data_IF_624002282422
#
_entry.id   IF_624002282422
#
_cell.length_a   1.000
_cell.length_b   1.000
_cell.length_c   1.000
_cell.angle_alpha   90.00
_cell.angle_beta   90.00
_cell.angle_gamma   90.00
#
_symmetry.space_group_name_H-M   'P 1'
#
loop_
_entity.id
_entity.type
_entity.pdbx_description
1 polymer ?
#
# COMPACT_ATOMS: atom_id res chain seq x y z
N UNK A 1 7.01 11.75 -3.57
CA UNK A 1 7.40 10.88 -1.78
C UNK A 1 8.52 10.04 -2.15
N UNK A 2 8.52 9.13 -2.83
CA UNK A 2 9.70 7.52 -2.79
C UNK A 2 10.86 8.30 -2.85
N UNK A 3 11.34 9.08 -3.91
CA UNK A 3 12.67 9.55 -4.29
C UNK A 3 12.64 11.02 -4.26
N UNK A 4 12.48 12.09 -3.12
CA UNK A 4 12.53 13.08 -3.59
C UNK A 4 13.76 13.67 -3.70
N UNK A 5 14.15 14.90 -4.45
CA UNK A 5 15.59 15.65 -5.06
C UNK A 5 16.18 16.74 -3.63
N UNK A 6 15.47 16.80 -3.26
CA UNK A 6 15.72 17.39 -2.09
C UNK A 6 16.45 16.92 -0.88
N UNK A 7 15.93 15.41 -0.62
CA UNK A 7 16.64 14.43 0.39
C UNK A 7 17.19 13.50 -0.47
N UNK A 8 18.22 13.81 -1.43
CA UNK A 8 19.34 13.00 -2.66
C UNK A 8 18.48 11.69 -2.68
N UNK A 9 17.40 11.80 -3.45
CA UNK A 9 16.11 10.12 -3.53
C UNK A 9 16.12 9.67 -2.22
N UNK A 10 16.30 9.83 -1.36
CA UNK A 10 16.18 9.04 0.34
C UNK A 10 14.37 9.17 0.78
N UNK A 11 13.53 8.76 0.75
CA UNK A 11 11.96 9.24 0.68
C UNK A 11 11.40 8.33 1.37
N UNK A 12 10.27 8.37 1.53
CA UNK A 12 9.24 6.87 2.30
C UNK A 12 8.48 5.77 1.39
N UNK A 13 8.24 5.03 1.86
CA UNK A 13 7.40 4.00 1.17
C UNK A 13 5.78 4.27 0.12
N UNK A 14 5.59 5.54 -0.03
CA UNK A 14 4.65 6.32 -0.55
C UNK A 14 3.10 5.39 -0.25
N UNK A 15 2.70 4.80 0.84
CA UNK A 15 1.28 4.25 1.03
C UNK A 15 0.37 5.39 1.04
N UNK A 16 0.82 6.24 2.30
CA UNK A 16 -0.07 7.50 2.50
C UNK A 16 -0.47 8.35 1.50
N UNK A 17 0.44 8.94 0.61
CA UNK A 17 0.25 9.69 -0.75
C UNK A 17 -0.17 8.78 -1.95
N UNK A 18 -0.20 7.39 -1.92
CA UNK A 18 -0.86 6.64 -2.67
C UNK A 18 -2.75 6.78 -2.65
N UNK A 19 -2.58 6.05 -0.76
CA UNK A 19 -3.73 6.35 -0.38
C UNK A 19 -4.61 8.04 -0.35
N UNK A 20 -4.33 8.75 -0.50
CA UNK A 20 -4.58 10.42 -0.64
C UNK A 20 -5.03 10.30 -2.25
N UNK A 21 -4.57 9.81 -3.29
CA UNK A 21 -4.56 9.80 -4.25
C UNK A 21 -5.70 8.84 -4.46
N UNK A 22 -5.70 8.23 -4.32
CA UNK A 22 -6.92 6.77 -4.23
C UNK A 22 -8.40 7.25 -3.70
N UNK A 23 -8.32 8.03 -3.21
CA UNK A 23 -9.27 8.66 -2.25
C UNK A 23 -9.71 9.71 -3.09
N UNK A 24 -9.67 10.75 -4.06
CA UNK A 24 -9.92 11.29 -4.95
C UNK A 24 -10.00 11.01 -6.20
N UNK A 25 -9.65 9.59 -6.70
CA UNK A 25 -9.38 9.13 -7.48
C UNK A 25 -10.54 8.58 -8.03
N UNK A 26 -11.06 7.27 -6.80
CA UNK A 26 -12.39 6.58 -7.48
C UNK A 26 -12.51 6.33 -5.43
N UNK A 27 -13.07 7.23 -4.97
CA UNK A 27 -13.79 7.27 -3.19
C UNK A 27 -14.27 5.89 -2.83
N UNK A 28 -14.99 5.47 -3.80
CA UNK A 28 -15.86 4.21 -3.27
C UNK A 28 -14.53 2.60 -3.52
N UNK A 29 -14.04 2.59 -4.44
CA UNK A 29 -13.14 1.65 -4.32
C UNK A 29 -12.02 2.12 -3.04
N UNK A 30 -11.71 3.10 -2.70
CA UNK A 30 -10.72 3.25 -1.32
C UNK A 30 -11.48 3.00 -0.66
N UNK A 31 -12.53 3.40 -0.61
CA UNK A 31 -13.06 2.74 0.90
C UNK A 31 -12.58 1.37 1.04
N UNK A 32 -13.36 0.31 0.19
CA UNK A 32 -13.18 -0.93 -0.07
C UNK A 32 -11.24 -1.74 0.35
N UNK A 33 -10.51 -0.63 -0.30
CA UNK A 33 -8.99 -0.86 -0.02
C UNK A 33 -8.76 -0.43 1.60
N UNK A 34 -9.00 0.33 2.01
CA UNK A 34 -9.04 0.97 3.19
C UNK A 34 -9.62 -0.19 4.12
N UNK A 35 -10.70 -0.33 3.97
CA UNK A 35 -11.04 -1.46 4.70
C UNK A 35 -10.50 -2.89 4.88
N UNK A 36 -10.01 -3.41 3.29
CA UNK A 36 -8.64 -4.51 3.53
C UNK A 36 -7.03 -4.32 4.37
N UNK A 37 -6.86 -3.02 3.95
CA UNK A 37 -5.83 -2.34 4.99
C UNK A 37 -6.15 -2.86 6.53
N UNK A 38 -7.42 -2.21 7.50
CA UNK A 38 -7.63 -2.23 8.45
C UNK A 38 -7.60 -3.70 9.02
N UNK A 39 -8.83 -4.85 8.63
CA UNK A 39 -8.49 -6.04 8.41
C UNK A 39 -7.07 -6.88 8.59
N UNK A 40 -6.51 -6.46 7.71
CA UNK A 40 -5.29 -7.21 7.73
C UNK A 40 -4.50 -6.70 8.45
N UNK A 41 -4.27 -5.38 9.09
CA UNK A 41 -3.25 -5.14 9.99
C UNK A 41 -4.14 -5.38 10.92
N UNK A 42 -5.01 -5.48 11.17
CA UNK A 42 -5.46 -5.76 12.67
C UNK A 42 -5.71 -7.50 13.17
N UNK A 43 -5.78 -8.12 11.82
CA UNK A 43 -5.96 -9.42 12.26
C UNK A 43 -4.58 -9.73 12.14
N UNK A 44 -3.43 -9.73 11.11
CA UNK A 44 -1.81 -10.27 11.22
C UNK A 44 -1.28 -9.66 12.28
N UNK A 45 -1.38 -8.14 12.61
CA UNK A 45 -0.54 -7.28 13.02
C UNK A 45 0.54 -6.61 12.49
N UNK A 46 0.08 -7.16 11.46
CA UNK A 46 1.81 -6.64 10.28
C UNK A 46 1.25 -5.38 9.50
N UNK A 47 1.25 -4.22 9.62
CA UNK A 47 1.25 -2.70 9.06
C UNK A 47 1.30 -3.07 7.26
N UNK A 48 2.94 -3.49 7.23
CA UNK A 48 3.55 -3.75 5.80
C UNK A 48 2.41 -4.56 5.29
N UNK A 49 2.12 -5.49 5.75
CA UNK A 49 1.26 -6.68 5.22
C UNK A 49 0.04 -5.94 4.60
N UNK A 50 -0.77 -5.41 5.85
CA UNK A 50 -2.02 -4.79 5.25
C UNK A 50 -1.99 -3.56 4.43
N UNK A 51 -0.62 -3.17 4.20
CA UNK A 51 -0.50 -2.40 2.98
C UNK A 51 -0.29 -2.64 1.83
N UNK A 52 0.66 -3.81 1.69
CA UNK A 52 0.66 -4.57 0.60
C UNK A 52 -0.36 -5.00 -0.10
N UNK A 53 -1.34 -5.73 0.50
CA UNK A 53 -2.88 -6.08 0.37
C UNK A 53 -3.53 -5.14 0.17
N UNK A 54 -3.72 -4.35 0.47
CA UNK A 54 -4.73 -2.81 0.33
C UNK A 54 -4.28 -2.22 -1.34
N UNK A 55 -2.60 -1.93 -1.46
CA UNK A 55 -2.41 -1.19 -2.47
C UNK A 55 -2.57 -2.44 -4.04
N UNK A 56 -2.32 -4.01 -3.76
CA UNK A 56 -3.42 -4.99 -4.42
C UNK A 56 -4.42 -4.55 -4.80
N UNK A 57 -5.63 -4.68 -4.07
CA UNK A 57 -6.91 -4.45 -3.67
C UNK A 57 -7.33 -3.76 -4.94
N UNK A 58 -6.64 -2.20 -4.96
CA UNK A 58 -7.20 -0.92 -5.50
C UNK A 58 -7.84 -1.37 -7.22
N UNK A 59 -6.47 -2.17 -7.66
CA UNK A 59 -6.55 -2.19 -9.41
C UNK A 59 -7.61 -3.33 -9.18
N UNK A 60 -8.17 -4.42 -8.44
CA UNK A 60 -8.84 -4.99 -8.53
C UNK A 60 -10.54 -3.97 -8.48
N UNK A 61 -10.44 -3.55 -7.27
CA UNK A 61 -12.09 -2.71 -7.49
C UNK A 61 -11.83 -1.53 -8.36
N UNK A 62 -11.33 -1.23 -8.72
CA UNK A 62 -11.04 -0.52 -10.04
C UNK A 62 -11.72 -1.14 -11.06
N UNK A 63 -11.42 -2.15 -11.54
CA UNK A 63 -12.39 -3.31 -12.16
C UNK A 63 -13.90 -3.46 -12.24
N UNK A 64 -13.84 -3.36 -10.34
CA UNK A 64 -15.18 -3.92 -10.30
C UNK A 64 -15.75 -3.18 -10.38
N UNK A 65 -15.89 -2.12 -10.44
CA UNK A 65 -16.66 -0.59 -10.12
C UNK A 65 -16.78 -0.08 -11.63
N UNK A 66 -15.97 -0.46 -12.83
CA UNK A 66 -16.16 -0.19 -13.93
C UNK A 66 -15.49 1.10 -13.89
N UNK A 67 -14.33 1.58 -13.33
CA UNK A 67 -13.77 2.57 -13.66
C UNK A 67 -12.87 3.25 -14.51
N UNK A 68 -12.70 4.13 -14.72
CA UNK A 68 -12.03 4.21 -16.07
C UNK A 68 -10.44 3.53 -15.86
N UNK A 69 -10.16 2.77 -17.24
CA UNK A 69 -8.99 1.21 -17.66
C UNK A 69 -7.62 2.53 -17.16
N UNK A 70 -7.29 3.84 -17.41
CA UNK A 70 -6.34 4.98 -17.06
C UNK A 70 -5.95 4.32 -15.42
N UNK A 71 -6.83 4.88 -14.93
CA UNK A 71 -6.71 4.60 -13.56
C UNK A 71 -6.32 2.90 -12.67
N UNK A 72 -6.89 1.86 -13.77
CA UNK A 72 -6.45 0.75 -13.45
C UNK A 72 -5.47 0.95 -13.66
N UNK A 73 -4.71 0.81 -14.98
CA UNK A 73 -2.91 0.98 -14.78
C UNK A 73 -2.20 1.67 -14.32
N UNK A 74 -2.44 3.35 -13.62
CA UNK A 74 -2.07 3.64 -12.65
C UNK A 74 -2.22 3.13 -11.49
N UNK A 75 -2.89 2.65 -11.16
CA UNK A 75 -3.33 1.73 -10.24
C UNK A 75 -2.00 0.87 -9.23
N UNK A 76 -1.92 -0.34 -10.88
CA UNK A 76 -0.96 -1.03 -10.90
C UNK A 76 0.44 -0.36 -11.14
N UNK A 77 0.76 0.61 -11.90
CA UNK A 77 2.32 1.10 -11.90
C UNK A 77 2.51 1.32 -10.11
N UNK A 78 1.77 1.92 -9.57
CA UNK A 78 1.90 2.24 -8.08
C UNK A 78 1.68 1.32 -6.72
N UNK A 79 1.06 -0.31 -7.27
CA UNK A 79 1.37 -1.38 -7.04
C UNK A 79 2.73 -1.84 -6.94
N UNK A 80 3.30 -2.04 -8.03
CA UNK A 80 4.50 -1.94 -8.27
C UNK A 80 5.82 -1.25 -7.54
N UNK A 81 5.45 -0.15 -7.85
CA UNK A 81 6.65 0.93 -7.05
C UNK A 81 6.12 0.37 -5.35
N UNK A 82 4.90 0.39 -4.91
CA UNK A 82 5.05 0.13 -3.24
C UNK A 82 5.93 -1.39 -3.01
N UNK A 83 5.37 -2.04 -4.32
CA UNK A 83 6.48 -3.59 -3.60
C UNK A 83 7.44 -3.32 -3.59
N UNK A 84 8.50 -2.78 -4.52
CA UNK A 84 9.44 -2.31 -4.55
C UNK A 84 9.80 -1.58 -3.23
N UNK A 85 9.21 -0.40 -2.96
CA UNK A 85 9.62 0.63 -1.53
C UNK A 85 9.34 -0.47 -0.15
N UNK A 86 8.87 -1.99 -0.19
CA UNK A 86 9.05 -2.71 0.38
C UNK A 86 9.57 -3.85 0.69
N UNK A 87 10.19 -4.26 -0.50
CA UNK A 87 11.04 -5.52 -0.45
C UNK A 87 11.77 -6.11 0.86
N UNK A 88 12.15 -4.70 1.61
CA UNK A 88 13.10 -5.49 2.76
C UNK A 88 12.04 -5.82 4.25
N UNK A 89 10.63 -5.23 3.72
CA UNK A 89 9.18 -5.10 4.68
C UNK A 89 8.85 -6.69 4.23
N UNK A 90 8.54 -7.39 3.19
CA UNK A 90 8.39 -8.36 2.32
C UNK A 90 9.39 -9.70 2.76
N UNK A 91 10.64 -9.34 2.77
CA UNK A 91 11.73 -10.32 3.33
C UNK A 91 11.46 -10.54 4.49
N UNK A 92 11.43 -9.53 5.81
CA UNK A 92 11.17 -9.80 6.88
C UNK A 92 10.00 -10.40 7.44
N UNK A 93 9.08 -10.32 6.44
CA UNK A 93 7.35 -11.01 6.32
C UNK A 93 7.75 -11.98 6.27
N UNK A 94 8.09 -12.72 5.16
CA UNK A 94 8.74 -14.16 4.87
C UNK A 94 9.39 -15.10 5.55
N UNK A 95 10.39 -14.29 6.32
CA UNK A 95 11.28 -15.06 7.61
C UNK A 95 10.83 -15.15 8.93
N UNK A 96 9.49 -13.97 9.08
CA UNK A 96 8.41 -13.89 10.00
C UNK A 96 8.88 -13.11 11.08
N UNK A 97 10.87 -12.05 10.74
CA UNK A 97 10.94 -11.17 11.55
C UNK A 97 10.60 -9.48 11.31
N UNK A 98 9.11 -9.26 10.70
CA UNK A 98 8.74 -8.68 10.23
C UNK A 98 8.01 -7.63 11.81
N UNK A 99 8.06 -6.57 11.89
CA UNK A 99 7.64 -6.03 13.19
C UNK A 99 5.88 -6.06 13.57
N UNK A 100 5.78 -6.37 14.59
CA UNK A 100 4.22 -6.60 14.58
C UNK A 100 3.89 -5.33 15.54
N UNK A 101 2.49 -4.98 14.87
CA UNK A 101 1.80 -3.74 15.53
C UNK A 101 1.65 -3.32 17.52
N UNK A 102 2.09 -2.81 18.13
CA UNK A 102 2.27 -2.91 19.27
C UNK A 102 3.41 -3.75 20.05
N UNK A 103 4.38 -4.09 19.21
CA UNK A 103 5.95 -4.20 19.67
C UNK A 103 6.57 -3.35 19.63
N UNK A 104 7.24 -3.25 21.60
CA UNK A 104 8.38 -2.17 21.94
C UNK A 104 9.64 -1.88 21.29
N UNK A 105 10.10 -1.19 20.83
CA UNK A 105 11.35 -1.17 20.19
C UNK A 105 12.04 -1.48 21.23
N UNK A 106 12.91 -2.33 21.02
CA UNK A 106 14.37 -2.52 22.26
C UNK A 106 15.49 -1.51 21.78
#
# INVERSE_FOLDING_TARGET
>A
HCFPVYIKFKGGKGIATTFGAYSILAFKPFLLCLAVFLIVSKTSRYVSLGSLLAALSYPIFIFLFNVEAEIAYLSFALFFLIMLMHRDNIERLVQGNERKLGEKIK
#
